data_IF_678306091387
#
_entry.id   IF_678306091387
#
_cell.length_a   1.000
_cell.length_b   1.000
_cell.length_c   1.000
_cell.angle_alpha   90.00
_cell.angle_beta   90.00
_cell.angle_gamma   90.00
#
_symmetry.space_group_name_H-M   'P 1'
#
loop_
_entity.id
_entity.type
_entity.pdbx_description
1 polymer ?
#
# COMPACT_ATOMS: atom_id res chain seq x y z
N UNK A 1 -88.21 -7.23 -22.81
CA UNK A 1 -86.88 -6.30 -23.63
C UNK A 1 -86.10 -5.60 -22.98
N UNK A 2 -85.30 -5.74 -22.42
CA UNK A 2 -84.39 -4.71 -21.65
C UNK A 2 -83.24 -4.62 -22.39
N UNK A 3 -82.86 -3.60 -23.20
CA UNK A 3 -81.50 -3.26 -23.70
C UNK A 3 -80.38 -2.93 -22.62
N UNK A 4 -79.45 -4.14 -22.50
CA UNK A 4 -78.30 -3.88 -21.92
C UNK A 4 -77.52 -2.62 -22.71
N UNK A 5 -77.34 -1.41 -22.43
CA UNK A 5 -76.37 -0.51 -23.01
C UNK A 5 -75.35 -0.33 -22.83
N UNK A 6 -74.14 -0.88 -23.19
CA UNK A 6 -73.01 -0.95 -22.99
C UNK A 6 -72.14 0.62 -22.73
N UNK A 7 -71.98 0.82 -21.64
CA UNK A 7 -71.29 2.02 -21.32
C UNK A 7 -69.60 2.13 -21.60
N UNK A 8 -69.63 3.13 -22.95
CA UNK A 8 -68.73 3.34 -23.18
C UNK A 8 -67.19 3.77 -22.73
N UNK A 9 -66.46 3.05 -22.45
CA UNK A 9 -65.38 3.41 -21.17
C UNK A 9 -64.71 5.11 -21.58
N UNK A 10 -64.50 6.25 -21.01
CA UNK A 10 -64.21 6.97 -20.65
C UNK A 10 -62.57 7.41 -21.43
N UNK A 11 -62.71 8.26 -23.09
CA UNK A 11 -61.83 7.99 -23.67
C UNK A 11 -60.88 8.36 -22.92
N UNK A 12 -59.26 8.25 -22.89
CA UNK A 12 -58.21 8.93 -21.69
C UNK A 12 -58.15 10.04 -22.17
N UNK A 13 -58.08 11.25 -21.54
CA UNK A 13 -58.49 12.54 -21.83
C UNK A 13 -56.91 13.33 -22.39
N UNK A 14 -57.03 13.43 -23.38
CA UNK A 14 -56.20 13.90 -24.04
C UNK A 14 -54.37 14.56 -23.90
N UNK A 15 -54.92 15.23 -22.49
CA UNK A 15 -53.94 16.04 -21.63
C UNK A 15 -52.53 14.89 -20.97
N UNK A 16 -53.55 13.99 -20.16
CA UNK A 16 -52.75 12.71 -19.57
C UNK A 16 -52.17 11.80 -20.55
N UNK A 17 -52.41 11.79 -21.83
CA UNK A 17 -51.65 11.01 -23.18
C UNK A 17 -50.40 12.12 -23.85
N UNK A 18 -50.46 13.24 -23.52
CA UNK A 18 -49.57 14.05 -23.61
C UNK A 18 -48.23 14.01 -22.69
N UNK A 19 -48.95 13.85 -21.22
CA UNK A 19 -48.15 14.05 -20.20
C UNK A 19 -47.53 12.36 -20.04
N UNK A 20 -48.12 11.65 -20.16
CA UNK A 20 -47.43 10.21 -20.31
C UNK A 20 -46.64 9.65 -21.87
N UNK A 21 -46.99 10.42 -22.70
CA UNK A 21 -45.81 10.71 -24.16
C UNK A 21 -44.70 11.28 -23.48
N UNK A 22 -44.33 12.88 -22.92
CA UNK A 22 -43.53 13.42 -22.47
C UNK A 22 -42.56 12.91 -21.16
N UNK A 23 -43.44 12.13 -20.42
CA UNK A 23 -42.33 11.30 -19.46
C UNK A 23 -41.70 10.29 -20.14
N UNK A 24 -42.63 9.29 -20.94
CA UNK A 24 -41.95 8.43 -21.88
C UNK A 24 -40.64 8.67 -22.65
N UNK A 25 -40.56 9.90 -23.06
CA UNK A 25 -39.55 10.52 -24.22
C UNK A 25 -38.31 10.83 -23.40
N UNK A 26 -39.12 11.84 -22.38
CA UNK A 26 -38.11 11.89 -21.11
C UNK A 26 -36.85 10.38 -20.13
N UNK A 27 -37.67 9.25 -20.25
CA UNK A 27 -37.05 8.48 -19.72
C UNK A 27 -36.44 7.55 -20.65
N UNK A 28 -37.17 7.75 -22.49
CA UNK A 28 -35.68 6.87 -23.23
C UNK A 28 -35.01 8.00 -23.37
N UNK A 29 -34.93 9.42 -23.38
CA UNK A 29 -33.47 10.28 -23.37
C UNK A 29 -32.85 9.88 -22.52
N UNK A 30 -33.06 9.69 -21.17
CA UNK A 30 -32.38 8.93 -20.33
C UNK A 30 -31.51 7.83 -20.56
N UNK A 31 -32.38 6.83 -21.00
CA UNK A 31 -31.36 5.44 -21.23
C UNK A 31 -30.80 5.77 -22.03
N UNK A 32 -30.95 5.95 -23.45
CA UNK A 32 -29.90 7.03 -24.89
C UNK A 32 -29.45 7.01 -24.14
N UNK A 33 -29.15 8.14 -23.25
CA UNK A 33 -27.97 8.73 -23.04
C UNK A 33 -26.69 7.62 -21.90
N UNK A 34 -27.85 6.82 -21.15
CA UNK A 34 -26.88 5.62 -20.03
C UNK A 34 -26.35 5.08 -21.47
N UNK A 35 -26.80 4.69 -22.19
CA UNK A 35 -26.23 3.26 -23.31
C UNK A 35 -25.29 4.31 -23.99
N UNK A 36 -25.05 5.59 -24.56
CA UNK A 36 -24.17 5.80 -24.96
C UNK A 36 -22.93 5.85 -24.54
N UNK A 37 -23.14 6.73 -23.03
CA UNK A 37 -21.73 6.67 -22.30
C UNK A 37 -21.48 5.44 -21.99
N UNK A 38 -22.23 3.86 -21.21
CA UNK A 38 -21.40 2.71 -21.04
C UNK A 38 -20.86 1.73 -22.14
N UNK A 39 -21.79 2.24 -23.66
CA UNK A 39 -21.21 1.04 -24.72
C UNK A 39 -20.52 1.70 -25.72
N UNK A 40 -21.08 3.78 -25.92
CA UNK A 40 -20.06 4.08 -27.59
C UNK A 40 -19.49 4.46 -26.63
N UNK A 41 -19.45 5.64 -25.99
CA UNK A 41 -18.27 6.38 -25.48
C UNK A 41 -16.78 5.61 -24.90
N UNK A 42 -16.42 5.65 -25.68
CA UNK A 42 -14.69 4.81 -25.35
C UNK A 42 -13.90 5.67 -24.37
N UNK A 43 -14.11 7.51 -24.61
CA UNK A 43 -12.96 8.07 -23.44
C UNK A 43 -13.59 8.29 -22.08
N UNK A 44 -15.17 8.35 -22.04
CA UNK A 44 -15.94 8.32 -20.81
C UNK A 44 -16.51 6.84 -20.31
N UNK A 45 -16.34 5.90 -21.11
CA UNK A 45 -17.11 4.53 -20.92
C UNK A 45 -16.45 4.13 -19.70
N UNK A 46 -17.10 2.56 -19.64
CA UNK A 46 -16.89 1.88 -18.24
C UNK A 46 -15.39 1.53 -18.47
N UNK A 47 -14.63 1.70 -19.64
CA UNK A 47 -12.96 1.44 -19.61
C UNK A 47 -12.38 2.19 -18.35
N UNK A 48 -12.69 3.38 -19.59
CA UNK A 48 -12.68 4.83 -18.71
C UNK A 48 -12.38 5.42 -17.11
N UNK A 49 -13.98 4.76 -16.86
CA UNK A 49 -14.44 4.92 -15.29
C UNK A 49 -13.36 3.42 -14.37
N UNK A 50 -13.14 2.26 -15.02
CA UNK A 50 -12.64 1.27 -14.55
C UNK A 50 -11.08 1.60 -14.18
N UNK A 51 -10.18 2.33 -15.66
CA UNK A 51 -9.24 3.08 -15.14
C UNK A 51 -9.00 4.47 -14.24
N UNK A 52 -9.92 5.38 -14.25
CA UNK A 52 -9.54 6.18 -13.02
C UNK A 52 -10.21 5.69 -11.90
N UNK A 53 -10.85 4.55 -11.64
CA UNK A 53 -11.25 3.70 -10.29
C UNK A 53 -9.55 3.05 -9.95
N UNK A 54 -9.25 2.44 -10.66
CA UNK A 54 -8.07 1.56 -10.60
C UNK A 54 -7.01 2.63 -10.19
N UNK A 55 -6.82 4.01 -10.74
CA UNK A 55 -5.65 4.50 -10.80
C UNK A 55 -5.85 5.74 -9.31
N UNK A 56 -7.25 5.32 -8.21
CA UNK A 56 -7.18 5.98 -7.73
C UNK A 56 -7.01 4.74 -5.73
N UNK A 57 -7.23 3.61 -6.32
CA UNK A 57 -7.22 1.94 -5.87
C UNK A 57 -5.92 1.99 -5.99
N UNK A 58 -4.74 1.86 -6.80
CA UNK A 58 -3.20 1.06 -7.08
C UNK A 58 -2.49 2.27 -6.53
N UNK A 59 -1.63 1.23 -5.93
CA UNK A 59 -0.32 2.19 -5.46
C UNK A 59 0.78 1.24 -5.76
N UNK A 60 1.53 2.05 -5.75
CA UNK A 60 3.17 1.38 -6.27
C UNK A 60 3.92 1.70 -4.86
N UNK A 61 4.54 0.50 -4.74
CA UNK A 61 5.25 0.37 -3.34
C UNK A 61 6.60 0.41 -4.12
N UNK A 62 7.66 0.78 -3.75
CA UNK A 62 9.38 0.48 -3.92
C UNK A 62 9.68 -1.28 -3.15
N UNK A 63 10.20 -1.90 -4.15
CA UNK A 63 11.10 -2.99 -3.03
C UNK A 63 12.39 -2.70 -2.58
N UNK A 64 12.74 -2.56 -2.24
CA UNK A 64 14.34 -2.14 -1.81
C UNK A 64 15.26 -2.92 -1.93
N UNK A 65 16.34 -2.62 -3.37
CA UNK A 65 17.09 -3.76 -3.95
C UNK A 65 18.25 -4.19 -2.82
N UNK A 66 18.43 -4.90 -3.54
CA UNK A 66 19.63 -5.80 -2.57
C UNK A 66 21.14 -5.44 -3.19
N UNK A 67 21.77 -4.86 -2.45
CA UNK A 67 23.24 -4.18 -2.73
C UNK A 67 23.75 -5.56 -2.61
N UNK A 68 24.40 -5.64 -3.99
CA UNK A 68 25.43 -6.87 -4.11
C UNK A 68 27.05 -7.47 -3.45
N UNK A 69 26.99 -8.22 -3.30
CA UNK A 69 27.64 -8.82 -2.28
C UNK A 69 29.43 -8.39 -3.04
N UNK A 70 30.44 -7.78 -1.48
CA UNK A 70 31.72 -8.03 -2.06
C UNK A 70 32.55 -9.12 -1.11
N UNK A 71 33.12 -10.25 -2.66
CA UNK A 71 34.19 -10.87 -1.46
C UNK A 71 35.38 -10.92 -2.21
N UNK A 72 36.02 -12.09 -1.36
CA UNK A 72 37.79 -11.98 -2.24
C UNK A 72 37.84 -12.85 -2.82
N UNK A 73 39.24 -12.97 -3.60
CA UNK A 73 39.51 -14.38 -4.55
C UNK A 73 39.09 -15.50 -4.10
N UNK A 74 38.83 -15.99 -2.51
CA UNK A 74 38.42 -17.60 -2.33
C UNK A 74 37.17 -17.32 -2.02
N UNK A 75 36.22 -16.25 -2.47
CA UNK A 75 34.65 -16.15 -2.32
C UNK A 75 34.47 -15.45 -0.73
N UNK A 76 35.55 -15.42 -0.24
CA UNK A 76 34.32 -15.32 1.31
C UNK A 76 34.01 -13.42 1.32
N UNK A 77 32.85 -13.81 1.82
CA UNK A 77 32.46 -12.13 2.07
C UNK A 77 32.97 -11.07 2.33
N UNK A 78 33.42 -9.98 2.01
CA UNK A 78 33.82 -8.81 2.93
C UNK A 78 33.00 -7.97 2.68
N UNK A 79 31.53 -7.36 1.97
CA UNK A 79 30.33 -7.21 2.30
C UNK A 79 29.36 -7.46 2.22
N UNK A 80 28.49 -7.59 2.74
CA UNK A 80 27.58 -8.46 2.63
C UNK A 80 25.98 -7.71 3.31
N UNK A 81 25.12 -8.01 2.30
CA UNK A 81 23.74 -7.12 2.89
C UNK A 81 22.47 -7.61 3.48
N UNK A 82 22.45 -7.88 4.51
CA UNK A 82 22.00 -8.87 5.42
C UNK A 82 19.98 -8.28 5.66
N UNK A 83 18.87 -9.14 5.26
CA UNK A 83 17.72 -8.41 5.15
C UNK A 83 17.39 -8.84 6.44
N UNK A 84 16.94 -7.06 7.08
CA UNK A 84 16.58 -6.94 8.41
C UNK A 84 14.94 -6.10 7.96
N UNK A 85 13.98 -6.13 9.28
CA UNK A 85 12.64 -5.60 9.01
C UNK A 85 12.68 -4.01 10.37
N UNK A 86 12.20 -3.30 9.72
CA UNK A 86 12.15 -2.34 10.82
C UNK A 86 10.88 -1.94 11.07
N UNK A 87 10.42 -2.15 12.54
CA UNK A 87 8.90 -2.23 12.98
C UNK A 87 8.29 -0.74 12.73
N UNK A 88 7.26 -0.48 12.71
CA UNK A 88 6.54 0.65 12.64
C UNK A 88 5.25 0.63 13.22
N UNK A 89 4.69 1.76 13.51
CA UNK A 89 3.34 1.56 14.38
C UNK A 89 2.79 2.79 13.78
N UNK A 90 1.42 2.62 13.67
CA UNK A 90 0.75 4.34 14.20
C UNK A 90 -0.10 4.50 15.16
N UNK A 91 0.36 5.67 15.66
CA UNK A 91 0.12 5.37 17.04
C UNK A 91 -1.05 5.22 17.48
N UNK A 92 -2.26 6.05 16.99
CA UNK A 92 -3.64 6.30 17.27
C UNK A 92 -4.23 4.58 17.12
N UNK A 93 -3.76 4.51 16.04
CA UNK A 93 -4.58 2.21 16.16
C UNK A 93 -3.93 2.03 17.29
N UNK A 94 -2.74 2.27 17.03
CA UNK A 94 -1.57 1.45 18.47
C UNK A 94 -2.47 1.08 19.68
N UNK A 95 -2.90 2.52 20.23
CA UNK A 95 -3.84 3.08 21.30
C UNK A 95 -4.64 2.69 21.54
N UNK A 96 -5.80 2.52 20.29
CA UNK A 96 -7.17 2.45 20.34
C UNK A 96 -7.31 0.22 20.75
N UNK A 97 -6.18 -0.18 20.48
CA UNK A 97 -6.32 -1.34 20.31
C UNK A 97 -5.76 -1.83 21.78
N UNK A 98 -5.06 -1.57 22.89
CA UNK A 98 -5.51 -1.93 24.22
C UNK A 98 -4.38 -2.49 24.25
N UNK A 99 -3.35 -3.52 23.08
CA UNK A 99 -2.35 -4.36 23.64
C UNK A 99 -0.68 -4.02 23.43
N UNK A 100 -0.51 -2.91 24.68
CA UNK A 100 0.62 -1.79 24.39
C UNK A 100 1.50 -2.96 25.15
N UNK A 101 0.96 -3.60 26.24
CA UNK A 101 2.39 -4.39 27.60
C UNK A 101 2.75 -5.70 26.24
N UNK A 102 1.84 -6.34 25.97
CA UNK A 102 2.14 -7.35 25.10
C UNK A 102 3.25 -7.07 23.81
N UNK A 103 2.90 -6.15 23.28
CA UNK A 103 3.90 -5.22 22.49
C UNK A 103 5.03 -4.81 23.05
N UNK A 104 4.96 -4.89 24.11
CA UNK A 104 6.02 -4.47 24.77
C UNK A 104 7.00 -5.23 24.96
N UNK A 105 6.48 -6.62 25.73
CA UNK A 105 6.92 -7.59 26.15
C UNK A 105 7.67 -8.56 24.97
N UNK A 106 7.12 -8.23 23.54
CA UNK A 106 7.85 -8.93 22.55
C UNK A 106 8.77 -8.62 21.90
N UNK A 107 8.84 -6.79 22.15
CA UNK A 107 10.08 -6.03 21.65
C UNK A 107 11.21 -6.33 22.80
N UNK A 108 10.75 -6.87 24.49
CA UNK A 108 11.73 -6.53 25.25
C UNK A 108 11.73 -4.77 25.74
N UNK A 109 11.35 -3.80 25.21
CA UNK A 109 10.69 -2.84 26.17
C UNK A 109 10.33 -2.71 27.26
N UNK A 110 10.63 -1.91 27.64
CA UNK A 110 9.76 -1.48 29.24
C UNK A 110 7.97 -0.60 28.55
N UNK A 111 6.91 -1.26 29.23
CA UNK A 111 5.68 -0.37 28.53
C UNK A 111 5.52 0.48 28.98
N UNK A 112 6.31 1.31 29.95
CA UNK A 112 6.17 2.68 30.40
C UNK A 112 6.92 3.18 29.30
N UNK A 113 7.95 3.19 28.87
CA UNK A 113 8.94 3.77 27.72
C UNK A 113 8.01 3.88 26.66
N UNK A 114 7.55 2.94 26.04
CA UNK A 114 6.13 2.64 24.71
C UNK A 114 5.49 3.64 25.03
N UNK A 115 4.86 4.05 25.77
CA UNK A 115 3.95 4.84 26.36
C UNK A 115 4.37 5.93 25.95
N UNK A 116 5.58 6.82 27.05
CA UNK A 116 5.69 7.40 26.61
C UNK A 116 6.24 8.08 25.54
N UNK A 117 6.48 7.26 24.42
CA UNK A 117 7.30 7.59 22.98
C UNK A 117 5.47 7.57 22.30
N UNK A 118 4.34 6.71 22.49
CA UNK A 118 3.34 7.20 22.31
C UNK A 118 2.55 8.48 21.95
N UNK A 119 3.15 9.03 23.65
CA UNK A 119 2.41 10.52 23.88
C UNK A 119 3.33 11.02 22.71
N UNK A 120 4.89 11.34 22.89
CA UNK A 120 5.26 12.07 21.96
C UNK A 120 4.91 11.77 20.63
N UNK A 121 4.00 10.45 19.95
CA UNK A 121 4.00 10.79 19.04
C UNK A 121 2.45 10.85 18.24
N UNK A 122 1.56 11.50 19.19
CA UNK A 122 0.30 11.31 19.48
C UNK A 122 -0.34 12.10 18.31
N UNK A 123 0.00 13.05 17.46
CA UNK A 123 -0.69 13.21 16.20
C UNK A 123 -0.07 12.80 15.50
N UNK A 124 0.89 12.06 15.37
CA UNK A 124 1.33 11.52 13.60
C UNK A 124 0.78 10.06 13.59
N UNK A 125 0.56 10.28 12.48
CA UNK A 125 0.43 8.78 12.11
C UNK A 125 0.98 7.34 11.94
N UNK A 126 2.45 7.63 12.24
CA UNK A 126 3.72 6.78 11.88
C UNK A 126 4.83 6.73 13.12
N UNK A 127 5.36 5.74 13.71
CA UNK A 127 6.71 6.23 14.59
C UNK A 127 7.09 4.48 14.40
N UNK A 128 8.55 4.99 14.33
CA UNK A 128 9.34 3.48 14.46
C UNK A 128 8.99 2.85 15.93
N UNK A 129 8.74 1.51 15.96
CA UNK A 129 9.28 0.97 17.60
C UNK A 129 10.41 0.28 17.18
N UNK A 130 10.72 -0.21 16.64
CA UNK A 130 12.16 -1.02 16.27
C UNK A 130 12.77 -0.73 14.88
N UNK A 131 14.47 -0.21 14.93
CA UNK A 131 14.53 -0.56 13.26
C UNK A 131 15.67 -1.67 13.65
N UNK A 132 15.99 -1.52 12.01
CA UNK A 132 17.01 -3.01 11.85
C UNK A 132 16.71 -4.61 12.56
N UNK A 133 15.68 -4.66 12.68
CA UNK A 133 15.66 -5.88 13.40
C UNK A 133 15.84 -7.25 13.11
N UNK A 134 15.75 -8.33 13.45
CA UNK A 134 16.14 -9.71 12.49
C UNK A 134 14.52 -10.00 12.58
N UNK A 135 14.66 -11.11 11.50
CA UNK A 135 13.51 -11.64 10.88
C UNK A 135 12.78 -12.29 11.94
N UNK A 136 13.02 -13.01 12.90
CA UNK A 136 12.77 -13.68 13.45
C UNK A 136 11.98 -13.00 14.58
N UNK A 137 12.79 -12.27 15.54
CA UNK A 137 11.66 -10.83 16.06
C UNK A 137 10.51 -10.29 15.18
N UNK A 138 10.82 -10.00 14.12
CA UNK A 138 10.19 -8.97 13.80
C UNK A 138 8.80 -9.77 13.40
N UNK A 139 8.86 -11.74 12.73
CA UNK A 139 7.70 -12.35 12.43
C UNK A 139 7.01 -12.42 14.30
N UNK A 140 7.70 -12.70 15.20
CA UNK A 140 7.05 -12.34 16.61
C UNK A 140 6.39 -11.73 16.63
N UNK A 141 6.70 -10.28 16.79
CA UNK A 141 6.08 -9.30 16.92
C UNK A 141 4.88 -8.90 16.13
N UNK A 142 5.06 -8.90 14.44
CA UNK A 142 3.81 -9.11 13.64
C UNK A 142 2.82 -10.16 13.56
N UNK A 143 3.83 -11.49 14.19
CA UNK A 143 2.54 -12.37 14.24
C UNK A 143 1.31 -12.33 15.68
N UNK A 144 1.64 -11.47 16.37
CA UNK A 144 0.78 -10.96 17.37
C UNK A 144 -0.25 -9.98 16.78
N UNK A 145 -0.15 -9.75 15.80
CA UNK A 145 -1.75 -9.05 14.94
C UNK A 145 -2.24 -7.90 15.74
N UNK A 146 -1.51 -6.72 16.06
CA UNK A 146 -1.43 -5.87 16.71
C UNK A 146 -2.01 -4.82 16.15
N UNK A 147 -3.56 -4.31 16.14
CA UNK A 147 -3.39 -3.09 15.07
C UNK A 147 -3.04 -1.97 15.01
N UNK A 148 -2.23 -1.45 14.16
CA UNK A 148 -1.40 -0.17 13.95
C UNK A 148 0.03 -0.28 13.45
N UNK A 149 0.34 -2.16 13.68
CA UNK A 149 1.82 -2.36 13.77
C UNK A 149 1.59 -2.84 12.06
N UNK A 150 3.21 -2.68 11.49
CA UNK A 150 3.51 -3.17 10.48
C UNK A 150 5.19 -3.33 10.22
N UNK A 151 5.58 -4.05 9.49
CA UNK A 151 7.19 -3.76 9.11
C UNK A 151 7.50 -3.59 7.43
N UNK A 152 8.50 -3.02 7.47
CA UNK A 152 8.92 -3.18 6.50
C UNK A 152 10.45 -3.32 5.94
N UNK A 153 10.84 -4.26 4.85
CA UNK A 153 11.85 -4.58 4.73
C UNK A 153 13.22 -3.68 4.33
N UNK A 154 14.37 -3.80 4.99
CA UNK A 154 15.30 -3.04 4.25
C UNK A 154 16.24 -3.78 4.71
N UNK A 155 17.25 -3.39 3.97
CA UNK A 155 18.67 -4.72 4.09
C UNK A 155 20.16 -3.53 4.87
N UNK A 156 20.53 -4.01 5.92
CA UNK A 156 21.67 -3.96 6.42
C UNK A 156 23.33 -4.05 6.09
N UNK A 157 23.64 -3.46 5.43
CA UNK A 157 25.33 -3.82 5.18
C UNK A 157 25.69 -4.05 6.34
N UNK A 158 26.52 -5.43 6.40
CA UNK A 158 27.81 -5.96 6.95
C UNK A 158 28.87 -6.00 6.68
N UNK A 159 30.39 -5.96 7.35
CA UNK A 159 31.66 -6.08 6.83
C UNK A 159 32.07 -7.26 8.12
N UNK A 160 31.72 -8.31 7.70
CA UNK A 160 32.40 -9.19 8.39
C UNK A 160 34.04 -8.78 8.58
N UNK A 161 34.58 -8.76 7.57
CA UNK A 161 36.11 -8.90 8.14
C UNK A 161 36.64 -7.25 8.97
N UNK A 162 35.59 -6.51 9.64
CA UNK A 162 35.24 -5.46 10.28
C UNK A 162 36.46 -4.87 9.94
N UNK A 163 37.66 -4.19 10.84
CA UNK A 163 38.13 -3.26 10.62
C UNK A 163 39.32 -3.23 9.80
N UNK A 164 39.52 -4.41 9.53
CA UNK A 164 41.12 -5.03 8.08
C UNK A 164 40.73 -4.81 7.20
N UNK A 165 39.95 -4.89 6.17
CA UNK A 165 39.37 -4.09 5.27
C UNK A 165 38.87 -2.91 4.65
N UNK A 166 38.03 -2.47 5.95
CA UNK A 166 37.48 -1.22 6.00
C UNK A 166 37.88 -0.08 5.24
N UNK A 167 39.32 0.36 5.13
CA UNK A 167 40.15 1.16 4.27
C UNK A 167 40.20 0.93 3.08
N UNK A 168 40.05 -0.58 2.51
CA UNK A 168 40.08 -0.88 1.20
C UNK A 168 38.58 -0.49 0.62
N UNK A 169 37.55 -1.58 1.21
CA UNK A 169 36.27 -1.86 0.84
C UNK A 169 35.53 -0.76 0.95
N UNK A 170 35.71 0.31 1.96
CA UNK A 170 35.16 1.87 2.21
C UNK A 170 33.75 1.31 3.06
N UNK A 171 32.99 2.50 2.59
CA UNK A 171 31.87 2.62 3.61
C UNK A 171 30.45 2.82 2.62
N UNK A 172 29.19 2.63 3.04
CA UNK A 172 28.07 3.63 2.40
C UNK A 172 27.67 4.58 3.68
N UNK A 173 26.79 5.57 3.05
CA UNK A 173 26.06 6.58 3.73
C UNK A 173 24.90 5.98 3.75
N UNK A 174 23.68 6.57 4.89
CA UNK A 174 22.59 5.88 5.26
C UNK A 174 21.57 6.04 4.28
N UNK A 175 21.78 6.35 2.88
CA UNK A 175 20.80 6.38 1.80
C UNK A 175 21.36 5.00 0.91
N UNK A 176 22.30 4.20 1.51
CA UNK A 176 23.02 3.08 0.35
C UNK A 176 23.72 3.40 -0.38
N UNK A 177 24.32 4.78 -0.36
CA UNK A 177 25.32 4.68 -1.60
C UNK A 177 26.67 4.85 -0.75
N UNK A 178 27.55 4.86 -1.48
CA UNK A 178 28.93 4.37 -1.57
C UNK A 178 29.53 5.53 -1.04
N UNK A 179 30.90 5.74 -0.23
CA UNK A 179 30.97 6.97 -0.21
C UNK A 179 32.55 7.11 -0.12
N UNK A 180 33.11 6.03 0.31
CA UNK A 180 34.47 5.71 0.30
C UNK A 180 34.61 4.44 -0.28
N UNK A 181 36.43 3.81 -0.92
CA UNK A 181 36.76 2.63 -1.34
C UNK A 181 36.19 1.64 -2.32
N UNK A 182 35.74 1.02 -2.62
CA UNK A 182 35.04 -0.28 -3.40
C UNK A 182 34.10 0.04 -3.74
N UNK A 183 33.59 0.21 -2.68
CA UNK A 183 31.91 0.98 -1.74
C UNK A 183 31.31 1.94 -2.88
N UNK A 184 32.24 2.85 -3.14
CA UNK A 184 31.87 3.77 -3.96
C UNK A 184 32.32 3.73 -5.55
N UNK A 185 33.53 2.84 -5.41
CA UNK A 185 34.33 2.64 -6.71
C UNK A 185 33.44 1.70 -7.81
N UNK A 186 32.71 1.14 -7.19
CA UNK A 186 31.98 0.32 -7.85
C UNK A 186 30.46 0.15 -7.50
N UNK A 187 30.08 1.72 -7.07
CA UNK A 187 28.66 2.07 -6.78
C UNK A 187 27.40 1.35 -8.19
N UNK A 188 27.69 1.58 -9.31
CA UNK A 188 26.88 1.61 -10.37
C UNK A 188 26.58 -0.24 -10.26
N UNK A 189 27.84 -0.66 -10.12
CA UNK A 189 27.82 -2.26 -10.26
C UNK A 189 26.86 -3.06 -9.00
N UNK A 190 27.46 -2.08 -7.61
CA UNK A 190 26.62 -2.78 -6.50
C UNK A 190 25.57 -2.28 -6.20
N UNK A 191 25.10 -1.59 -6.55
CA UNK A 191 23.67 -0.62 -6.22
C UNK A 191 22.62 -1.31 -6.75
N UNK A 192 21.81 -2.46 -6.27
CA UNK A 192 20.43 -3.01 -7.28
C UNK A 192 19.65 -2.14 -7.49
N UNK A 193 18.97 -2.44 -8.35
CA UNK A 193 18.00 -1.77 -9.13
C UNK A 193 16.64 -1.62 -8.27
N UNK A 194 16.15 -0.91 -7.99
CA UNK A 194 14.92 -0.92 -7.13
C UNK A 194 13.54 -1.24 -8.35
N UNK A 195 12.81 -2.45 -7.31
CA UNK A 195 11.79 -3.27 -8.02
C UNK A 195 10.26 -1.77 -7.76
N UNK A 196 9.45 -2.16 -8.47
CA UNK A 196 8.55 -1.43 -7.87
C UNK A 196 7.20 -2.40 -8.32
N UNK A 197 6.35 -2.80 -7.14
CA UNK A 197 5.24 -3.50 -7.07
C UNK A 197 3.92 -2.72 -6.44
N UNK A 198 3.13 -3.24 -7.24
CA UNK A 198 1.73 -2.42 -7.58
C UNK A 198 0.52 -3.37 -6.58
N UNK A 199 -0.17 -2.71 -6.21
CA UNK A 199 -1.29 -2.96 -4.98
C UNK A 199 -2.80 -2.29 -5.05
N UNK A 200 -3.88 -3.08 -4.65
CA UNK A 200 -4.63 -2.17 -4.20
C UNK A 200 -4.62 -1.80 -3.14
N UNK A 201 -5.17 -0.89 -2.73
CA UNK A 201 -5.44 -0.49 -0.95
C UNK A 201 -6.48 -0.64 -0.75
N UNK A 202 -7.25 -0.99 0.29
CA UNK A 202 -8.26 -0.58 0.64
C UNK A 202 -8.53 1.09 1.53
N UNK A 203 -9.91 1.02 2.11
CA UNK A 203 -10.17 2.34 2.58
C UNK A 203 -9.40 2.80 3.80
N UNK A 204 -8.75 1.92 4.27
CA UNK A 204 -7.96 1.63 6.00
C UNK A 204 -7.01 1.86 6.05
N UNK A 205 -6.55 1.52 4.20
CA UNK A 205 -4.75 1.62 3.85
C UNK A 205 -4.05 0.18 3.94
N UNK A 206 -4.71 -0.49 3.80
CA UNK A 206 -3.87 -2.43 4.25
C UNK A 206 -4.05 -2.39 2.53
N UNK A 207 -3.04 -3.35 1.88
CA UNK A 207 -2.93 -3.95 0.75
C UNK A 207 -4.06 -5.06 0.92
N UNK A 208 -4.87 -4.90 -0.36
CA UNK A 208 -5.90 -6.16 -0.82
C UNK A 208 -5.30 -7.24 -0.99
N UNK A 209 -4.75 -6.52 -2.85
CA UNK A 209 -4.22 -7.99 -3.57
C UNK A 209 -2.94 -6.72 -4.37
N UNK A 210 -2.26 -7.88 -4.50
CA UNK A 210 -0.64 -7.73 -5.76
C UNK A 210 -1.41 -7.42 -7.07
N UNK A 211 -1.02 -6.64 -8.00
CA UNK A 211 -1.40 -6.59 -9.25
C UNK A 211 -0.88 -6.75 -10.50
N UNK A 212 0.76 -6.78 -9.71
CA UNK A 212 1.91 -6.71 -10.49
C UNK A 212 3.05 -6.19 -9.87
N UNK A 213 4.35 -6.77 -10.61
CA UNK A 213 5.51 -6.48 -9.79
C UNK A 213 6.19 -5.90 -11.59
#
# INVERSE_FOLDING_TARGET
MAKNGVAAAPGMPWRLVTVVGLLLILAASVVGRLVLIQVVDQERGAAFLREQGAMRAVRSAEIPAYRGMVTDRRGEPLAISTPVITLWADPQRLRESGRLGVLADALGQSELELQQRLELYSDKRFMYLARHQTPDLARRVLGLKVAGVGGKREYRRFYPAGEVASQSIGLKNVDGKGIAGLEKAYEEILHGRVGQKRYIKDLHGDAIRDVGV
#
